data_IF_580877152478
#
_entry.id   IF_580877152478
#
_cell.length_a   1.000
_cell.length_b   1.000
_cell.length_c   1.000
_cell.angle_alpha   90.00
_cell.angle_beta   90.00
_cell.angle_gamma   90.00
#
_symmetry.space_group_name_H-M   'P 1'
#
loop_
_entity.id
_entity.type
_entity.pdbx_description
1 polymer ?
#
# COMPACT_ATOMS: atom_id res chain seq x y z
N UNK A 1 49.57 -0.77 15.07
CA UNK A 1 49.09 -1.40 13.59
C UNK A 1 47.50 -1.15 14.38
N UNK A 2 46.96 -0.58 13.29
CA UNK A 2 45.76 0.02 13.51
C UNK A 2 44.31 -0.95 12.79
N UNK A 3 43.99 -1.92 13.35
CA UNK A 3 43.22 -2.51 12.89
C UNK A 3 41.36 -1.67 12.95
N UNK A 4 41.73 -1.34 11.60
CA UNK A 4 40.48 -0.91 11.15
C UNK A 4 39.36 -1.69 10.87
N UNK A 5 38.53 -2.10 11.46
CA UNK A 5 37.39 -2.85 11.10
C UNK A 5 36.22 -2.49 10.19
N UNK A 6 36.60 -2.73 8.62
CA UNK A 6 36.10 -2.68 7.89
C UNK A 6 34.50 -2.40 8.33
N UNK A 7 33.62 -1.38 8.46
CA UNK A 7 32.31 -1.50 9.42
C UNK A 7 31.18 -1.86 7.99
N UNK A 8 31.37 -2.06 6.64
CA UNK A 8 30.38 -1.35 5.79
C UNK A 8 29.73 -3.07 5.52
N UNK A 9 29.80 -4.17 6.35
CA UNK A 9 29.42 -5.71 6.26
C UNK A 9 28.56 -5.62 7.73
N UNK A 10 28.15 -5.08 8.49
CA UNK A 10 27.30 -5.15 10.08
C UNK A 10 26.02 -5.36 9.30
N UNK A 11 25.37 -6.17 9.84
CA UNK A 11 24.02 -6.29 9.58
C UNK A 11 23.63 -5.04 10.05
N UNK A 12 22.04 -4.84 9.05
CA UNK A 12 21.27 -3.57 9.83
C UNK A 12 20.36 -4.34 10.69
N UNK A 13 20.33 -3.19 11.67
CA UNK A 13 19.52 -3.44 13.36
C UNK A 13 18.11 -2.63 12.71
N UNK A 14 17.11 -3.08 13.12
CA UNK A 14 15.76 -3.15 13.14
C UNK A 14 15.21 -3.14 14.37
N UNK A 15 14.65 -1.46 14.73
CA UNK A 15 14.07 -1.77 15.93
C UNK A 15 12.39 -1.58 15.82
N UNK A 16 11.68 -1.58 17.68
CA UNK A 16 10.34 -1.16 17.13
C UNK A 16 10.15 -0.04 16.10
N UNK A 17 10.38 1.26 16.27
CA UNK A 17 10.37 2.01 15.60
C UNK A 17 10.45 1.89 14.16
N UNK A 18 10.93 0.99 13.26
CA UNK A 18 10.83 0.82 11.96
C UNK A 18 9.68 0.11 11.79
N UNK A 19 9.11 -1.12 12.91
CA UNK A 19 8.40 -1.66 12.30
C UNK A 19 7.10 -0.69 13.31
N UNK A 20 6.78 0.38 13.75
CA UNK A 20 6.31 1.44 13.81
C UNK A 20 6.02 1.30 12.32
N UNK A 21 6.52 2.29 11.73
CA UNK A 21 6.42 3.03 10.39
C UNK A 21 5.86 2.10 9.46
N UNK A 22 6.60 1.01 9.54
CA UNK A 22 5.88 -0.12 8.40
C UNK A 22 4.56 -0.33 8.54
N UNK A 23 3.85 -0.65 9.70
CA UNK A 23 2.52 -0.67 9.90
C UNK A 23 1.78 0.53 10.32
N UNK A 24 2.14 1.65 10.07
CA UNK A 24 1.37 3.18 9.99
C UNK A 24 1.58 3.16 8.77
N UNK A 25 2.43 3.00 7.88
CA UNK A 25 1.83 2.97 6.36
C UNK A 25 0.86 2.07 5.74
N UNK A 26 0.93 0.93 6.09
CA UNK A 26 0.19 0.02 5.88
C UNK A 26 -0.92 -0.02 6.56
N UNK A 27 -1.40 0.54 7.75
CA UNK A 27 -3.24 1.55 8.16
C UNK A 27 -3.22 2.28 7.31
N UNK A 28 -2.61 3.28 7.38
CA UNK A 28 -2.87 4.22 6.36
C UNK A 28 -2.98 4.39 5.00
N UNK A 29 -2.57 3.25 4.41
CA UNK A 29 -3.28 2.78 2.74
C UNK A 29 -4.43 1.85 3.08
N UNK A 30 -4.66 1.78 4.16
CA UNK A 30 -5.73 0.80 4.43
C UNK A 30 -6.84 1.57 4.72
N UNK A 31 -6.71 3.00 5.61
CA UNK A 31 -7.50 3.68 5.76
C UNK A 31 -7.84 4.88 4.19
N UNK A 32 -6.76 4.49 3.53
CA UNK A 32 -7.09 5.54 1.80
C UNK A 32 -8.74 4.29 1.10
N UNK A 33 -8.19 3.17 1.30
CA UNK A 33 -9.20 2.27 0.22
C UNK A 33 -10.34 2.07 1.29
N UNK A 34 -10.29 2.33 2.86
CA UNK A 34 -11.50 2.01 3.38
C UNK A 34 -12.30 3.22 3.07
N UNK A 35 -11.81 4.60 2.71
CA UNK A 35 -12.09 5.71 2.19
C UNK A 35 -12.95 5.86 0.98
N UNK A 36 -12.01 5.23 -0.14
CA UNK A 36 -12.76 4.86 -1.28
C UNK A 36 -13.64 4.20 -1.67
N UNK A 37 -14.04 3.20 -0.98
CA UNK A 37 -14.78 2.06 -1.27
C UNK A 37 -16.22 3.06 -0.39
N UNK A 38 -15.80 3.46 0.89
CA UNK A 38 -17.05 4.37 1.29
C UNK A 38 -17.86 5.16 0.01
N UNK A 39 -16.86 5.81 -0.33
CA UNK A 39 -17.22 6.81 -1.33
C UNK A 39 -17.87 6.15 -2.59
N UNK A 40 -17.57 5.20 -3.02
CA UNK A 40 -17.74 4.09 -4.20
C UNK A 40 -19.63 3.60 -3.40
N UNK A 41 -19.82 2.93 -2.66
CA UNK A 41 -21.06 2.89 -1.66
C UNK A 41 -21.91 3.78 -1.73
N UNK A 42 -21.67 4.94 -1.25
CA UNK A 42 -22.37 6.35 -1.32
C UNK A 42 -22.79 6.80 -2.50
N UNK A 43 -22.07 7.24 -3.70
CA UNK A 43 -22.44 7.29 -5.11
C UNK A 43 -23.36 6.15 -5.74
N UNK A 44 -23.20 4.67 -5.51
CA UNK A 44 -23.78 3.90 -5.90
C UNK A 44 -25.24 3.84 -5.34
N UNK A 45 -25.34 4.63 -3.66
CA UNK A 45 -26.76 4.33 -3.07
C UNK A 45 -27.36 5.59 -3.67
N UNK A 46 -26.57 6.60 -3.90
CA UNK A 46 -27.12 7.58 -4.67
C UNK A 46 -27.64 7.99 -6.13
N UNK A 47 -27.02 6.77 -7.02
CA UNK A 47 -27.69 6.76 -7.97
C UNK A 47 -28.86 5.72 -7.95
N UNK A 48 -28.78 4.45 -6.94
CA UNK A 48 -30.06 3.66 -6.95
C UNK A 48 -31.42 4.63 -6.33
N UNK A 49 -31.14 5.46 -5.52
CA UNK A 49 -31.96 6.58 -5.27
C UNK A 49 -32.50 7.55 -6.07
N UNK A 50 -32.02 7.84 -7.14
CA UNK A 50 -32.52 8.45 -8.28
C UNK A 50 -33.11 7.82 -9.22
N UNK A 51 -33.06 6.35 -9.36
CA UNK A 51 -33.40 5.17 -10.27
C UNK A 51 -35.07 4.93 -8.96
N UNK A 52 -34.94 4.57 -7.68
CA UNK A 52 -36.03 4.42 -7.32
C UNK A 52 -37.23 5.89 -7.46
N UNK A 53 -36.70 6.56 -7.59
CA UNK A 53 -37.77 8.26 -7.40
C UNK A 53 -38.31 7.74 -8.98
N UNK A 54 -38.04 6.95 -9.90
CA UNK A 54 -38.55 7.31 -11.42
C UNK A 54 -37.40 8.22 -12.27
N UNK A 55 -36.43 8.15 -12.17
CA UNK A 55 -35.56 9.54 -12.72
C UNK A 55 -34.42 8.80 -14.14
N UNK A 56 -34.91 8.99 -14.87
CA UNK A 56 -34.07 8.26 -15.91
C UNK A 56 -32.70 8.62 -15.88
N UNK A 57 -31.81 7.53 -15.70
CA UNK A 57 -30.50 7.53 -15.18
C UNK A 57 -29.48 7.60 -16.67
N UNK A 58 -28.97 8.54 -16.63
CA UNK A 58 -28.11 8.80 -17.96
C UNK A 58 -26.32 8.23 -17.55
N UNK A 59 -25.96 8.42 -18.36
CA UNK A 59 -24.30 7.58 -18.42
C UNK A 59 -23.71 8.85 -17.42
N UNK A 60 -24.04 10.12 -17.43
CA UNK A 60 -23.48 11.29 -16.64
C UNK A 60 -23.57 10.94 -15.02
N UNK A 61 -24.78 10.38 -14.98
CA UNK A 61 -24.76 9.35 -13.31
C UNK A 61 -23.18 8.54 -13.06
N UNK A 62 -22.89 8.29 -13.59
CA UNK A 62 -21.39 7.03 -13.62
C UNK A 62 -20.51 7.76 -13.81
N UNK A 63 -20.09 8.72 -14.99
CA UNK A 63 -19.11 9.49 -15.17
C UNK A 63 -17.86 10.06 -13.79
N UNK A 64 -18.44 10.86 -13.51
CA UNK A 64 -17.59 10.88 -12.28
C UNK A 64 -17.15 10.05 -11.04
N UNK A 65 -18.18 8.85 -11.22
CA UNK A 65 -17.64 7.87 -10.38
C UNK A 65 -17.03 6.80 -11.01
N UNK A 66 -16.84 6.90 -12.42
CA UNK A 66 -15.73 6.18 -13.31
C UNK A 66 -14.20 6.75 -13.18
N UNK A 67 -14.45 7.68 -13.24
CA UNK A 67 -13.27 9.12 -13.02
C UNK A 67 -12.92 8.39 -11.43
N UNK A 68 -13.14 8.56 -10.40
CA UNK A 68 -12.99 8.69 -8.74
C UNK A 68 -12.31 6.83 -8.85
N UNK A 69 -13.00 5.79 -9.46
CA UNK A 69 -13.10 4.74 -9.65
C UNK A 69 -11.42 4.47 -10.46
N UNK A 70 -11.03 5.19 -11.26
CA UNK A 70 -9.79 5.24 -11.90
C UNK A 70 -8.54 6.00 -11.18
N UNK A 71 -8.95 6.84 -10.48
CA UNK A 71 -7.75 6.87 -9.74
C UNK A 71 -7.77 6.60 -8.53
N UNK A 72 -8.97 5.77 -8.02
CA UNK A 72 -8.51 4.59 -6.67
C UNK A 72 -7.44 3.80 -7.47
N UNK A 73 -7.90 2.67 -8.30
CA UNK A 73 -7.51 1.74 -9.16
C UNK A 73 -5.85 2.31 -9.04
N UNK A 74 -5.66 3.30 -10.01
CA UNK A 74 -4.09 4.20 -10.07
C UNK A 74 -3.52 3.81 -8.77
N UNK A 75 -4.13 4.33 -7.63
CA UNK A 75 -3.65 4.17 -6.65
C UNK A 75 -3.08 3.56 -5.69
N UNK A 76 -3.97 2.56 -5.50
CA UNK A 76 -3.77 1.09 -5.25
C UNK A 76 -3.08 0.41 -5.63
N UNK A 77 -3.18 0.35 -6.80
CA UNK A 77 -1.77 -0.25 -7.84
C UNK A 77 -0.48 0.18 -7.77
N UNK A 78 -0.27 1.43 -7.30
CA UNK A 78 1.01 1.98 -7.22
C UNK A 78 1.26 1.93 -6.09
N UNK A 79 0.66 1.87 -4.92
CA UNK A 79 1.10 1.37 -3.64
C UNK A 79 1.35 -0.13 -3.58
N UNK A 80 0.33 -0.95 -4.20
CA UNK A 80 0.67 -2.46 -4.10
C UNK A 80 2.38 -2.73 -4.52
N UNK A 81 2.33 -2.19 -5.77
CA UNK A 81 3.58 -2.36 -6.39
C UNK A 81 4.86 -1.57 -5.43
N UNK A 82 4.59 -0.07 -4.89
CA UNK A 82 5.94 0.09 -3.74
C UNK A 82 5.93 -1.15 -2.70
N UNK A 83 5.41 -1.82 -2.10
CA UNK A 83 4.70 -2.31 -0.81
C UNK A 83 5.57 -3.99 -1.55
N UNK A 84 5.35 -4.27 -2.56
CA UNK A 84 5.76 -5.68 -3.30
C UNK A 84 7.13 -5.45 -3.59
N UNK A 85 8.10 -3.86 -3.66
CA UNK A 85 9.26 -3.97 -4.00
C UNK A 85 10.00 -4.40 -2.79
N UNK A 86 9.33 -3.38 -1.66
CA UNK A 86 9.72 -2.95 -0.33
C UNK A 86 10.20 -4.82 0.18
N UNK A 87 9.14 -5.64 0.09
CA UNK A 87 8.80 -7.06 0.30
C UNK A 87 9.99 -7.78 -0.18
N UNK A 88 10.64 -7.62 -1.24
CA UNK A 88 11.72 -8.55 -2.51
C UNK A 88 12.94 -7.88 -1.68
N UNK A 89 12.71 -6.30 -1.38
CA UNK A 89 14.09 -5.66 -1.06
C UNK A 89 14.60 -6.43 0.67
N UNK A 90 13.28 -6.60 1.56
CA UNK A 90 13.43 -7.19 2.47
C UNK A 90 13.71 -8.61 3.09
N UNK A 91 13.12 -9.19 2.12
CA UNK A 91 13.50 -11.14 1.59
C UNK A 91 15.01 -11.12 1.31
N UNK A 92 15.74 -10.34 0.45
CA UNK A 92 16.98 -10.30 -0.32
C UNK A 92 17.42 -10.35 0.69
N UNK A 93 17.60 -8.90 1.90
CA UNK A 93 18.61 -8.91 2.89
C UNK A 93 17.73 -9.94 4.09
N UNK A 94 17.11 -10.25 3.98
CA UNK A 94 17.30 -11.56 5.18
C UNK A 94 17.95 -12.85 4.66
N UNK A 95 17.65 -13.06 3.43
CA UNK A 95 18.49 -14.27 3.08
C UNK A 95 19.69 -14.06 2.59
N UNK A 96 20.33 -13.13 2.66
CA UNK A 96 21.89 -12.99 2.88
C UNK A 96 22.08 -13.22 4.42
N UNK A 97 21.38 -12.53 5.62
CA UNK A 97 21.80 -12.65 6.73
C UNK A 97 21.74 -14.08 7.21
N UNK A 98 20.66 -14.82 7.23
CA UNK A 98 20.85 -16.40 6.80
C UNK A 98 21.55 -16.65 6.23
N UNK A 99 22.11 -16.92 5.03
CA UNK A 99 23.58 -17.49 4.26
C UNK A 99 25.10 -16.86 5.26
N UNK A 100 24.85 -16.14 6.25
CA UNK A 100 26.16 -15.54 7.17
C UNK A 100 26.47 -16.42 7.66
N UNK A 101 25.13 -17.03 8.52
CA UNK A 101 25.11 -17.93 9.52
C UNK A 101 25.92 -19.71 9.56
N UNK A 102 26.11 -19.72 8.44
CA UNK A 102 26.93 -20.95 7.97
C UNK A 102 28.42 -21.15 7.54
N UNK A 103 29.18 -20.18 7.81
CA UNK A 103 30.49 -20.02 7.56
C UNK A 103 31.44 -19.16 8.92
N UNK A 104 31.60 -20.05 10.04
CA UNK A 104 31.80 -19.59 11.23
C UNK A 104 32.06 -20.82 11.82
#
# INVERSE_FOLDING_TARGET
>A
MSNQINSKNAPKTYDAGDMHDLAALAECDMGWMSTAITHVKKEIKRIHGLAKNGEVISQYHFSELITHLDMYEYLADDRRHHHAKEAEAYEAEWEKIKGGSHNA
#
